data_IF_402689467285
#
_entry.id   IF_402689467285
#
_cell.length_a   1.000
_cell.length_b   1.000
_cell.length_c   1.000
_cell.angle_alpha   90.00
_cell.angle_beta   90.00
_cell.angle_gamma   90.00
#
_symmetry.space_group_name_H-M   'P 1'
#
loop_
_entity.id
_entity.type
_entity.pdbx_description
1 polymer ?
#
# COMPACT_ATOMS: atom_id res chain seq x y z
N UNK A 1 -67.94 12.25 -18.66
CA UNK A 1 -67.15 11.14 -20.17
C UNK A 1 -65.86 11.70 -19.56
N UNK A 2 -65.12 10.98 -19.62
CA UNK A 2 -63.82 10.46 -18.77
C UNK A 2 -62.72 10.47 -19.92
N UNK A 3 -61.41 10.68 -20.28
CA UNK A 3 -60.27 10.01 -20.45
C UNK A 3 -59.35 10.05 -19.91
N UNK A 4 -58.97 8.95 -18.67
CA UNK A 4 -57.94 8.47 -18.03
C UNK A 4 -57.60 7.02 -18.48
N UNK A 5 -56.80 7.00 -19.63
CA UNK A 5 -56.28 5.54 -19.42
C UNK A 5 -55.12 5.61 -20.44
N UNK A 6 -54.91 6.03 -21.32
CA UNK A 6 -53.27 6.09 -21.86
C UNK A 6 -52.09 6.22 -21.99
N UNK A 7 -51.94 7.40 -20.60
CA UNK A 7 -50.81 7.80 -19.90
C UNK A 7 -49.92 6.79 -18.80
N UNK A 8 -50.83 5.65 -18.39
CA UNK A 8 -50.44 4.61 -17.59
C UNK A 8 -49.13 3.50 -18.34
N UNK A 9 -50.06 3.48 -19.35
CA UNK A 9 -49.43 2.22 -20.26
C UNK A 9 -48.03 2.91 -20.29
N UNK A 10 -47.54 3.87 -21.08
CA UNK A 10 -46.71 4.63 -21.49
C UNK A 10 -45.48 4.64 -20.53
N UNK A 11 -45.81 4.99 -19.37
CA UNK A 11 -44.96 5.12 -18.33
C UNK A 11 -44.43 3.63 -17.64
N UNK A 12 -45.37 2.57 -17.64
CA UNK A 12 -45.04 1.35 -17.11
C UNK A 12 -43.92 0.35 -18.28
N UNK A 13 -44.22 1.15 -19.81
CA UNK A 13 -43.15 1.05 -20.70
C UNK A 13 -41.82 1.73 -20.30
N UNK A 14 -41.53 2.94 -20.06
CA UNK A 14 -40.56 3.17 -20.07
C UNK A 14 -40.08 2.84 -18.21
N UNK A 15 -40.56 2.69 -17.38
CA UNK A 15 -40.03 1.89 -16.45
C UNK A 15 -39.34 0.98 -16.73
N UNK A 16 -40.31 -0.07 -17.66
CA UNK A 16 -39.09 -1.62 -17.76
C UNK A 16 -38.13 -1.72 -18.49
N UNK A 17 -38.12 -0.50 -19.78
CA UNK A 17 -37.09 0.07 -20.21
C UNK A 17 -35.68 0.42 -19.44
N UNK A 18 -36.28 1.41 -18.70
CA UNK A 18 -35.16 1.64 -17.74
C UNK A 18 -34.33 0.46 -16.42
N UNK A 19 -35.74 -0.20 -16.28
CA UNK A 19 -35.01 -1.64 -15.09
C UNK A 19 -34.46 -2.74 -16.44
N UNK A 20 -34.46 -2.85 -17.62
CA UNK A 20 -33.87 -3.25 -18.63
C UNK A 20 -32.50 -3.24 -19.02
N UNK A 21 -32.84 -1.40 -19.03
CA UNK A 21 -31.03 -0.96 -19.44
C UNK A 21 -30.18 -0.28 -18.49
N UNK A 22 -30.32 -1.08 -17.09
CA UNK A 22 -29.64 -0.85 -15.99
C UNK A 22 -28.38 -1.95 -16.22
N UNK A 23 -27.19 -1.49 -16.33
CA UNK A 23 -26.11 -2.29 -16.10
C UNK A 23 -25.94 -3.28 -15.56
N UNK A 24 -26.10 -4.68 -15.69
CA UNK A 24 -26.29 -6.14 -14.92
C UNK A 24 -24.51 -5.99 -13.93
N UNK A 25 -24.10 -4.68 -13.96
CA UNK A 25 -22.59 -4.51 -13.33
C UNK A 25 -22.79 -3.53 -11.94
N UNK A 26 -23.54 -2.97 -11.89
CA UNK A 26 -23.71 -1.90 -10.60
C UNK A 26 -23.66 -2.53 -9.43
N UNK A 27 -22.17 -3.11 -9.12
CA UNK A 27 -21.76 -3.85 -8.09
C UNK A 27 -22.16 -3.06 -6.62
N UNK A 28 -22.80 -3.42 -5.81
CA UNK A 28 -23.54 -2.92 -4.73
C UNK A 28 -22.33 -1.45 -4.00
N UNK A 29 -22.94 -0.02 -3.99
CA UNK A 29 -22.33 0.77 -3.48
C UNK A 29 -21.67 0.42 -2.28
N UNK A 30 -20.56 0.37 -2.36
CA UNK A 30 -19.59 -0.01 -1.40
C UNK A 30 -20.50 0.26 0.10
N UNK A 31 -20.59 -0.65 0.99
CA UNK A 31 -21.04 0.27 2.30
C UNK A 31 -20.10 1.36 3.21
N UNK A 32 -21.01 2.37 3.32
CA UNK A 32 -20.03 3.32 3.91
C UNK A 32 -19.01 2.90 4.82
N UNK A 33 -17.92 2.52 4.28
CA UNK A 33 -16.64 2.06 6.05
C UNK A 33 -16.70 2.58 7.02
N UNK A 34 -17.62 2.36 8.14
CA UNK A 34 -17.80 3.00 8.71
C UNK A 34 -16.50 3.68 9.73
N UNK A 35 -16.66 5.10 9.93
CA UNK A 35 -15.49 5.95 11.12
C UNK A 35 -14.56 4.57 12.28
N UNK A 36 -15.92 4.14 12.27
CA UNK A 36 -15.44 3.02 13.52
C UNK A 36 -14.49 1.62 13.10
N UNK A 37 -14.52 1.49 11.27
CA UNK A 37 -13.48 0.90 10.81
C UNK A 37 -12.48 0.46 11.00
N UNK A 38 -11.67 -0.46 11.77
CA UNK A 38 -10.17 -0.54 12.35
C UNK A 38 -9.10 0.06 11.15
N UNK A 39 -9.58 -0.10 9.80
CA UNK A 39 -8.12 1.09 8.98
C UNK A 39 -8.26 2.46 9.21
N UNK A 40 -9.55 2.85 9.05
CA UNK A 40 -9.52 4.52 9.62
C UNK A 40 -8.57 5.08 10.79
N UNK A 41 -9.31 4.01 11.61
CA UNK A 41 -8.66 4.51 12.90
C UNK A 41 -7.35 4.18 12.93
N UNK A 42 -6.42 3.53 12.22
CA UNK A 42 -5.17 3.10 12.72
C UNK A 42 -4.60 3.93 10.97
N UNK A 43 -4.88 4.45 10.26
CA UNK A 43 -4.23 5.22 9.74
C UNK A 43 -4.67 6.99 10.55
N UNK A 44 -5.71 7.28 11.12
CA UNK A 44 -5.70 8.42 12.21
C UNK A 44 -4.54 8.42 12.91
N UNK A 45 -4.40 7.34 14.07
CA UNK A 45 -3.52 6.62 14.69
C UNK A 45 -2.17 6.82 14.28
N UNK A 46 -1.56 6.53 12.65
CA UNK A 46 -0.88 6.55 12.68
C UNK A 46 -0.14 7.79 11.97
N UNK A 47 -1.43 9.01 11.89
CA UNK A 47 -1.20 10.09 11.21
C UNK A 47 -0.69 10.76 12.58
N UNK A 48 -1.17 10.58 13.52
CA UNK A 48 -1.09 11.31 15.35
C UNK A 48 0.44 10.76 15.75
N UNK A 49 1.25 10.42 15.24
CA UNK A 49 2.57 8.91 15.39
C UNK A 49 1.91 8.19 16.43
N UNK A 50 0.80 8.11 16.83
CA UNK A 50 0.86 6.94 18.12
C UNK A 50 0.81 5.56 17.11
N UNK A 51 1.74 5.04 16.65
CA UNK A 51 2.18 3.70 15.77
C UNK A 51 2.07 2.32 16.57
N UNK A 52 1.85 2.59 18.09
CA UNK A 52 1.32 1.43 19.15
C UNK A 52 -0.08 1.15 18.67
N UNK A 53 -1.02 2.11 18.75
CA UNK A 53 -2.49 2.17 18.16
C UNK A 53 -2.88 2.17 17.21
N UNK A 54 -1.89 2.23 15.67
CA UNK A 54 -2.19 2.56 14.34
C UNK A 54 -1.48 1.02 14.42
N UNK A 55 -0.46 0.11 14.90
CA UNK A 55 -0.58 -1.39 15.10
C UNK A 55 -1.72 -2.24 15.47
N UNK A 56 -1.95 -1.89 16.57
CA UNK A 56 -3.52 -2.59 16.91
C UNK A 56 -4.13 -2.84 15.91
N UNK A 57 -4.84 -1.57 15.23
CA UNK A 57 -6.01 -1.54 14.51
C UNK A 57 -5.63 -2.17 13.16
N UNK A 58 -4.17 -1.99 12.79
CA UNK A 58 -3.85 -2.86 11.66
C UNK A 58 -3.95 -4.00 11.67
N UNK A 59 -3.23 -4.73 12.59
CA UNK A 59 -3.54 -6.02 13.09
C UNK A 59 -5.31 -6.86 13.23
N UNK A 60 -5.91 -5.82 13.83
CA UNK A 60 -7.09 -5.95 13.72
C UNK A 60 -7.60 -5.84 12.29
N UNK A 61 -7.58 -5.04 11.26
CA UNK A 61 -7.84 -5.17 9.88
C UNK A 61 -7.59 -6.62 9.01
N UNK A 62 -6.02 -7.19 9.28
CA UNK A 62 -5.83 -8.56 9.09
C UNK A 62 -6.25 -9.52 9.29
N UNK A 63 -7.12 -9.61 10.85
CA UNK A 63 -7.86 -10.69 11.60
C UNK A 63 -8.71 -10.75 10.83
N UNK A 64 -9.56 -9.89 10.47
CA UNK A 64 -10.74 -9.84 9.44
C UNK A 64 -10.67 -10.16 7.97
N UNK A 65 -9.35 -9.53 7.71
CA UNK A 65 -9.09 -9.80 6.29
C UNK A 65 -7.65 -10.17 6.11
N UNK A 66 -7.27 -11.16 6.04
CA UNK A 66 -5.87 -11.99 6.45
C UNK A 66 -4.97 -11.72 5.11
N UNK A 67 -5.47 -10.89 3.87
CA UNK A 67 -4.66 -10.73 2.37
C UNK A 67 -5.01 -9.64 1.88
N UNK A 68 -4.77 -8.34 3.16
CA UNK A 68 -4.72 -7.04 2.57
C UNK A 68 -3.26 -6.33 2.87
N UNK A 69 -2.52 -6.33 1.32
CA UNK A 69 -1.65 -5.15 1.30
C UNK A 69 -1.20 -4.74 1.83
N UNK A 70 -2.17 -3.30 2.08
CA UNK A 70 -2.33 -2.09 2.34
C UNK A 70 -2.31 -1.98 3.92
N UNK A 71 -3.18 -3.09 4.95
CA UNK A 71 -2.80 -3.56 5.86
C UNK A 71 -1.58 -4.06 6.46
N UNK A 72 -0.77 -5.04 5.65
CA UNK A 72 0.25 -5.63 6.38
C UNK A 72 1.47 -4.02 6.11
N UNK A 73 1.19 -3.50 4.82
CA UNK A 73 2.26 -2.74 5.03
C UNK A 73 2.12 -1.60 5.61
N UNK A 74 1.26 -1.10 6.11
CA UNK A 74 1.11 -0.04 7.43
C UNK A 74 0.79 -0.80 8.39
N UNK A 75 1.31 -1.77 9.08
CA UNK A 75 1.58 -3.19 10.00
C UNK A 75 2.94 -2.81 9.88
N UNK A 76 3.89 -2.91 8.63
CA UNK A 76 5.43 -3.23 8.88
C UNK A 76 5.64 -1.57 9.01
N UNK A 77 5.13 -0.96 8.32
CA UNK A 77 5.41 0.70 8.83
C UNK A 77 5.54 1.11 9.89
N UNK A 78 4.07 1.00 10.61
CA UNK A 78 4.35 1.46 12.65
C UNK A 78 4.92 0.77 13.00
N UNK A 79 5.48 -0.63 12.72
CA UNK A 79 6.38 -1.31 13.59
C UNK A 79 7.98 -0.66 13.55
N UNK A 80 8.75 -0.05 12.24
CA UNK A 80 9.35 0.54 11.58
C UNK A 80 9.57 1.98 12.12
N UNK A 81 8.34 2.64 12.73
CA UNK A 81 7.95 4.09 13.26
C UNK A 81 8.30 3.71 14.66
N UNK A 82 8.12 2.54 15.24
CA UNK A 82 8.60 1.99 17.07
C UNK A 82 10.13 1.46 16.87
N UNK A 83 10.68 1.38 15.73
CA UNK A 83 11.80 1.33 16.04
C UNK A 83 12.16 -0.53 16.34
N UNK A 84 11.45 -1.21 15.61
CA UNK A 84 11.23 -2.30 15.43
C UNK A 84 11.64 -2.84 14.16
N UNK A 85 13.04 -2.44 13.72
CA UNK A 85 13.12 -2.91 12.44
C UNK A 85 13.35 -4.40 11.56
N UNK A 86 13.19 -5.41 12.79
CA UNK A 86 13.50 -6.19 12.18
C UNK A 86 11.71 -7.04 11.59
N UNK A 87 11.10 -6.73 12.54
CA UNK A 87 9.78 -7.10 12.67
C UNK A 87 8.92 -6.97 11.45
N UNK A 88 9.40 -5.48 11.55
CA UNK A 88 8.61 -3.96 10.51
C UNK A 88 8.69 -4.40 9.29
N UNK A 89 10.47 -4.84 9.23
CA UNK A 89 10.57 -5.32 8.16
C UNK A 89 10.00 -6.37 7.43
N UNK A 90 9.81 -7.67 8.00
CA UNK A 90 9.26 -8.57 7.48
C UNK A 90 8.11 -8.66 7.27
N UNK A 91 7.08 -7.81 7.80
CA UNK A 91 5.87 -7.38 7.47
C UNK A 91 5.73 -6.73 6.13
N UNK A 92 7.06 -6.14 5.41
CA UNK A 92 7.04 -5.41 4.40
C UNK A 92 7.52 -6.18 3.77
N UNK A 93 8.04 -7.02 3.75
CA UNK A 93 8.86 -7.70 2.38
C UNK A 93 6.97 -8.91 2.52
N UNK A 94 6.22 -8.85 3.62
CA UNK A 94 5.52 -10.10 3.12
C UNK A 94 4.24 -9.15 3.02
N UNK A 95 4.06 -7.91 2.64
CA UNK A 95 3.38 -7.24 1.89
C UNK A 95 3.83 -7.18 0.03
N UNK A 96 5.02 -6.82 0.54
CA UNK A 96 6.01 -7.14 -1.44
C UNK A 96 5.38 -8.17 -1.99
N UNK A 97 5.58 -9.21 -1.46
CA UNK A 97 5.39 -10.91 -1.86
C UNK A 97 3.88 -10.85 -2.61
N UNK A 98 2.48 -9.39 -2.31
CA UNK A 98 1.05 -9.80 -2.21
C UNK A 98 0.92 -8.70 -3.92
N UNK A 99 2.15 -8.09 -4.44
CA UNK A 99 2.43 -7.70 -5.45
C UNK A 99 1.09 -6.37 -6.32
N UNK A 100 0.95 -6.16 -5.31
CA UNK A 100 0.04 -4.86 -6.07
C UNK A 100 0.14 -3.65 -6.41
N UNK A 101 1.57 -3.02 -5.35
CA UNK A 101 2.27 -2.16 -5.91
C UNK A 101 3.84 -2.11 -5.14
N UNK A 102 5.01 -2.39 -5.97
CA UNK A 102 5.94 -2.93 -5.20
C UNK A 102 7.19 -1.63 -4.73
N UNK A 103 7.23 -0.32 -5.13
CA UNK A 103 7.38 0.86 -5.15
C UNK A 103 7.60 1.43 -3.57
N UNK A 104 6.78 1.18 -2.47
CA UNK A 104 6.28 2.04 -1.76
C UNK A 104 6.40 1.00 -0.49
N UNK A 105 6.61 -0.06 -1.02
CA UNK A 105 7.35 -1.00 -0.22
C UNK A 105 8.52 -1.52 -0.17
N UNK A 106 9.39 -1.05 -1.56
CA UNK A 106 10.37 -1.11 -1.66
C UNK A 106 11.44 -0.30 -0.50
N UNK A 107 10.78 1.05 -0.84
CA UNK A 107 11.29 2.04 -0.64
C UNK A 107 11.10 1.97 1.14
N UNK A 108 10.39 1.58 1.92
CA UNK A 108 9.85 1.06 3.32
C UNK A 108 11.21 -0.20 3.46
N UNK A 109 11.07 -1.04 2.94
CA UNK A 109 12.17 -1.97 3.31
C UNK A 109 13.53 -1.61 3.14
N UNK A 110 13.56 -0.61 1.74
CA UNK A 110 15.26 -0.04 1.71
C UNK A 110 15.30 0.95 3.08
N UNK A 111 14.67 1.88 3.62
CA UNK A 111 14.86 2.80 4.85
C UNK A 111 14.90 1.86 5.49
N UNK A 112 14.42 0.68 6.20
CA UNK A 112 14.41 -0.16 7.02
C UNK A 112 15.76 -0.83 7.04
N UNK A 113 16.17 -1.62 6.02
CA UNK A 113 17.63 -2.27 5.84
C UNK A 113 18.88 -1.18 5.60
N UNK A 114 18.51 0.13 5.44
CA UNK A 114 19.56 1.21 5.93
C UNK A 114 19.62 1.53 7.38
N UNK A 115 18.51 1.39 8.14
CA UNK A 115 18.61 1.55 9.53
C UNK A 115 19.68 0.75 10.50
N UNK A 116 19.25 -0.79 9.60
CA UNK A 116 19.61 -2.19 9.95
C UNK A 116 21.19 -2.32 9.71
N UNK A 117 22.02 -1.35 8.79
CA UNK A 117 23.46 -1.32 8.36
C UNK A 117 23.76 -2.14 7.31
N UNK A 118 22.20 -2.52 6.46
CA UNK A 118 22.33 -3.43 5.51
C UNK A 118 22.76 -3.41 4.12
N UNK A 119 23.51 -2.25 3.88
CA UNK A 119 23.48 -1.07 2.83
C UNK A 119 23.48 -1.87 1.47
N UNK A 120 24.22 -2.79 1.51
CA UNK A 120 23.66 -3.73 -0.23
C UNK A 120 22.52 -4.16 -0.28
N UNK A 121 21.99 -4.92 0.58
CA UNK A 121 20.10 -5.25 0.72
C UNK A 121 19.52 -3.94 -0.20
N UNK A 122 20.04 -2.37 0.33
CA UNK A 122 19.48 -1.11 0.43
C UNK A 122 19.70 -0.71 -1.54
N UNK A 123 20.61 -1.12 -1.67
CA UNK A 123 21.18 -1.16 -3.12
C UNK A 123 20.14 -1.82 -4.21
N UNK A 124 20.30 -3.43 -3.64
CA UNK A 124 19.80 -4.29 -4.62
C UNK A 124 18.23 -4.26 -4.56
N UNK A 125 17.69 -3.89 -3.47
CA UNK A 125 16.40 -3.47 -3.70
C UNK A 125 15.48 -2.58 -4.68
N UNK A 126 16.72 -1.95 -4.25
CA UNK A 126 16.14 -0.20 -5.20
C UNK A 126 16.55 -0.38 -6.78
N UNK A 127 17.25 -1.54 -6.90
CA UNK A 127 17.84 -1.70 -8.19
C UNK A 127 16.35 -2.59 -9.03
N UNK A 128 15.89 -3.65 -8.04
CA UNK A 128 15.24 -4.63 -8.57
C UNK A 128 14.12 -4.13 -9.20
N UNK A 129 13.46 -2.79 -8.59
CA UNK A 129 12.24 -2.07 -9.26
C UNK A 129 12.88 -0.64 -10.67
N UNK A 130 12.15 -1.24 -11.62
CA UNK A 130 12.16 -0.33 -12.83
C UNK A 130 11.05 0.72 -12.91
N UNK A 131 11.73 1.90 -13.55
CA UNK A 131 10.07 2.72 -13.49
C UNK A 131 9.80 3.21 -12.47
N UNK A 132 10.74 3.56 -11.04
CA UNK A 132 10.03 4.76 -10.87
C UNK A 132 9.23 5.65 -10.53
N UNK A 133 7.86 5.75 -10.08
CA UNK A 133 7.42 7.00 -10.09
C UNK A 133 7.79 8.11 -9.45
N UNK A 134 8.20 9.10 -10.45
CA UNK A 134 8.45 10.64 -9.96
C UNK A 134 8.79 10.86 -8.72
N UNK A 135 7.49 10.36 -7.87
CA UNK A 135 7.58 11.25 -6.68
C UNK A 135 8.80 10.69 -5.64
N UNK A 136 9.03 8.92 -6.32
CA UNK A 136 9.88 8.30 -5.11
C UNK A 136 11.43 8.99 -5.66
N UNK A 137 11.63 9.48 -6.85
CA UNK A 137 13.05 9.41 -7.32
C UNK A 137 13.51 9.81 -6.17
N UNK A 138 13.32 11.55 -5.86
CA UNK A 138 14.29 12.00 -4.59
C UNK A 138 14.31 11.06 -3.10
N UNK A 139 13.69 10.44 -2.89
CA UNK A 139 14.25 9.55 -1.96
C UNK A 139 15.04 8.15 -2.02
N UNK A 140 14.87 7.83 -2.99
CA UNK A 140 15.40 6.31 -4.04
C UNK A 140 16.83 6.79 -4.12
N UNK A 141 16.92 8.37 -4.50
CA UNK A 141 18.51 8.69 -5.00
C UNK A 141 19.18 9.01 -3.63
N UNK A 142 18.24 9.71 -2.29
CA UNK A 142 19.02 9.83 -1.20
C UNK A 142 19.55 8.45 -0.63
N UNK A 143 18.81 7.51 -0.56
CA UNK A 143 18.87 6.27 0.11
C UNK A 143 19.95 5.19 -0.43
N UNK A 144 20.52 5.77 -2.08
CA UNK A 144 21.20 4.98 -2.85
C UNK A 144 22.67 5.92 -2.20
N UNK A 145 22.71 6.99 -2.48
CA UNK A 145 23.80 7.97 -2.10
C UNK A 145 24.42 7.91 -1.03
N UNK A 146 23.17 7.23 0.42
CA UNK A 146 23.28 7.50 2.12
C UNK A 146 24.45 6.02 1.94
N UNK A 147 23.97 5.14 0.89
CA UNK A 147 24.46 3.05 1.66
C UNK A 147 25.25 3.53 0.66
N UNK A 148 25.71 4.41 -0.58
CA UNK A 148 26.98 4.42 -1.09
C UNK A 148 28.03 4.90 -0.10
N UNK A 149 27.97 5.55 0.44
CA UNK A 149 28.58 7.06 1.07
C UNK A 149 29.63 6.06 2.62
N UNK A 150 28.77 4.82 2.89
CA UNK A 150 28.85 4.17 3.90
C UNK A 150 29.88 2.95 3.34
N UNK A 151 29.05 2.58 2.46
CA UNK A 151 29.74 1.29 1.95
C UNK A 151 29.85 1.30 0.34
N UNK A 152 30.80 1.90 0.21
CA UNK A 152 31.60 2.16 -1.67
C UNK A 152 32.05 0.69 -1.84
N UNK A 153 31.56 1.03 -3.38
CA UNK A 153 31.47 -0.32 -3.87
C UNK A 153 33.10 -0.37 -4.12
N UNK A 154 33.64 -1.69 -4.29
CA UNK A 154 34.95 -1.83 -4.04
C UNK A 154 35.67 -1.25 -5.73
N UNK A 155 35.90 0.27 -5.65
CA UNK A 155 36.55 1.10 -6.71
C UNK A 155 37.79 0.98 -7.23
N UNK A 156 38.86 -0.07 -6.10
CA UNK A 156 39.97 -0.99 -6.65
C UNK A 156 39.72 -2.68 -7.07
N UNK A 157 38.92 -3.10 -7.49
CA UNK A 157 38.76 -4.54 -7.83
C UNK A 157 40.41 -4.91 -7.71
N UNK A 158 40.22 -5.84 -7.01
CA UNK A 158 41.55 -7.23 -6.28
C UNK A 158 42.45 -7.13 -7.56
N UNK A 159 43.87 -6.42 -7.73
CA UNK A 159 44.41 -6.58 -8.47
C UNK A 159 45.26 -7.83 -8.48
N UNK A 160 44.43 -8.80 -9.71
CA UNK A 160 44.70 -9.76 -10.36
C UNK A 160 46.07 -9.72 -11.06
N UNK A 161 47.66 -9.70 -10.36
CA UNK A 161 48.73 -9.40 -10.97
C UNK A 161 48.71 -10.73 -11.95
N UNK A 162 48.77 -10.50 -13.07
CA UNK A 162 49.13 -11.01 -14.21
C UNK A 162 50.37 -10.59 -15.29
#
# INVERSE_FOLDING_TARGET
>A
MAPRAKSRRWAAILLAVYMALAPLGASEPAKPVSPQHPWYQGVAAFQQRDFAAAEAHFREVLDRHGSSYAARYMLGASMVRQGRWEEGGEQLRRALRMAEDRQPATVAIAYTDYRLERFEKVCDGLDSVRGWQERWLPTVQRLREAAYCIDPPDLFPRWTGR
#
